data_IF_344700660798
#
_entry.id   IF_344700660798
#
_cell.length_a   1.000
_cell.length_b   1.000
_cell.length_c   1.000
_cell.angle_alpha   90.00
_cell.angle_beta   90.00
_cell.angle_gamma   90.00
#
_symmetry.space_group_name_H-M   'P 1'
#
loop_
_entity.id
_entity.type
_entity.pdbx_description
1 polymer ?
#
# COMPACT_ATOMS: atom_id res chain seq x y z
N UNK A 1 9.48 -20.42 -22.44
CA UNK A 1 8.27 -20.25 -21.46
C UNK A 1 8.77 -19.38 -20.30
N UNK A 2 7.79 -18.66 -19.83
CA UNK A 2 7.87 -17.54 -18.49
C UNK A 2 7.59 -18.66 -17.76
N UNK A 3 8.26 -18.40 -16.84
CA UNK A 3 7.43 -19.06 -15.59
C UNK A 3 6.39 -18.63 -14.97
N UNK A 4 5.26 -19.52 -14.26
CA UNK A 4 4.10 -18.89 -13.41
C UNK A 4 4.55 -18.03 -12.22
N UNK A 5 4.15 -17.22 -12.12
CA UNK A 5 4.32 -16.87 -10.51
C UNK A 5 3.94 -17.73 -9.71
N UNK A 6 4.45 -18.00 -8.68
CA UNK A 6 4.28 -18.03 -7.07
C UNK A 6 3.32 -17.49 -6.61
N UNK A 7 3.17 -16.57 -6.62
CA UNK A 7 2.39 -15.44 -5.47
C UNK A 7 1.42 -15.03 -6.74
N UNK A 8 0.14 -15.02 -6.99
CA UNK A 8 -0.50 -13.96 -7.40
C UNK A 8 -1.29 -12.78 -6.54
N UNK A 9 -0.77 -12.48 -5.43
CA UNK A 9 -1.17 -11.51 -4.52
C UNK A 9 -0.33 -11.26 -3.52
N UNK A 10 0.25 -9.95 -3.13
CA UNK A 10 1.25 -9.43 -1.85
C UNK A 10 0.49 -8.14 -0.83
N UNK A 11 0.52 -8.99 0.12
CA UNK A 11 0.16 -7.64 1.43
C UNK A 11 1.26 -7.20 1.97
N UNK A 12 1.64 -5.74 1.73
CA UNK A 12 2.58 -5.13 2.05
C UNK A 12 2.56 -3.88 3.34
N UNK A 13 2.66 -4.22 4.22
CA UNK A 13 2.17 -3.57 5.76
C UNK A 13 3.44 -2.35 6.01
N UNK A 14 3.78 -1.23 5.97
CA UNK A 14 4.83 -0.74 5.98
C UNK A 14 4.44 1.16 7.23
N UNK A 15 5.36 0.89 8.27
CA UNK A 15 4.60 2.41 9.14
C UNK A 15 4.92 3.56 8.18
N UNK A 16 4.09 4.73 8.62
CA UNK A 16 4.63 5.88 7.79
C UNK A 16 5.69 6.35 8.07
N UNK A 17 6.04 7.26 7.16
CA UNK A 17 7.37 7.78 6.69
C UNK A 17 8.01 6.32 6.09
N UNK A 18 7.65 5.14 5.35
CA UNK A 18 8.16 4.07 5.03
C UNK A 18 8.40 3.83 3.28
N UNK A 19 7.73 4.99 3.12
CA UNK A 19 7.89 5.43 1.60
C UNK A 19 7.35 4.60 0.77
N UNK A 20 6.13 3.78 1.06
CA UNK A 20 4.97 3.57 0.69
C UNK A 20 4.56 3.91 -0.80
N UNK A 21 3.95 4.80 -0.95
CA UNK A 21 3.97 5.56 -1.90
C UNK A 21 4.91 5.71 -3.30
N UNK A 22 5.69 5.77 -3.04
CA UNK A 22 7.63 5.54 -3.75
C UNK A 22 7.00 3.91 -3.79
N UNK A 23 7.28 2.78 -3.12
CA UNK A 23 7.39 1.40 -3.04
C UNK A 23 6.19 1.11 -4.68
N UNK A 24 4.85 1.69 -4.17
CA UNK A 24 3.71 1.95 -5.31
C UNK A 24 4.05 2.12 -6.64
N UNK A 25 4.57 2.99 -7.07
CA UNK A 25 4.48 3.21 -7.56
C UNK A 25 6.14 2.80 -8.94
N UNK A 26 7.32 2.44 -7.77
CA UNK A 26 8.26 1.87 -8.31
C UNK A 26 7.66 0.41 -8.99
N UNK A 27 7.03 -0.11 -7.71
CA UNK A 27 6.20 -1.83 -8.14
C UNK A 27 5.59 -1.78 -9.60
N UNK A 28 4.45 -1.08 -10.00
CA UNK A 28 4.05 -0.27 -11.06
C UNK A 28 4.93 -0.43 -12.24
N UNK A 29 5.69 0.64 -12.15
CA UNK A 29 6.52 0.30 -13.66
C UNK A 29 7.72 -0.47 -13.55
N UNK A 30 7.84 -1.30 -12.72
CA UNK A 30 9.02 -2.64 -12.68
C UNK A 30 7.85 -3.81 -13.42
N UNK A 31 6.42 -3.77 -12.89
CA UNK A 31 5.94 -4.75 -13.52
C UNK A 31 5.64 -4.73 -14.96
N UNK A 32 5.34 -3.52 -15.58
CA UNK A 32 5.36 -2.94 -16.98
C UNK A 32 6.36 -3.12 -17.78
N UNK A 33 7.24 -2.42 -17.03
CA UNK A 33 9.13 -2.69 -18.09
C UNK A 33 10.18 -4.07 -17.92
N UNK A 34 10.09 -4.73 -16.80
CA UNK A 34 10.25 -6.05 -16.52
C UNK A 34 9.61 -7.24 -17.06
N UNK A 35 7.86 -6.85 -17.23
CA UNK A 35 7.11 -7.89 -17.18
C UNK A 35 6.29 -7.47 -18.80
N UNK A 36 6.84 -6.99 -19.79
CA UNK A 36 6.01 -6.62 -20.76
C UNK A 36 5.24 -7.73 -21.45
N UNK A 37 3.84 -6.81 -21.49
CA UNK A 37 2.31 -7.66 -22.04
C UNK A 37 2.75 -7.12 -23.30
N UNK A 38 1.56 -7.40 -24.47
CA UNK A 38 1.49 -6.67 -25.19
C UNK A 38 -0.08 -5.58 -25.09
N UNK A 39 -0.83 -4.60 -25.17
CA UNK A 39 -1.50 -4.06 -24.89
C UNK A 39 -1.40 -4.14 -22.93
N UNK A 40 -0.58 -4.41 -22.26
CA UNK A 40 -0.89 -4.75 -20.74
C UNK A 40 -1.09 -3.25 -19.99
N UNK A 41 -2.22 -3.69 -19.26
CA UNK A 41 -2.51 -2.56 -18.27
C UNK A 41 -1.91 -2.67 -17.05
N UNK A 42 -1.41 -1.44 -16.27
CA UNK A 42 -0.72 -1.67 -15.35
C UNK A 42 -1.52 -0.63 -14.40
N UNK A 43 -1.88 -0.91 -13.31
CA UNK A 43 -2.73 0.33 -12.60
C UNK A 43 -2.22 0.47 -11.11
N UNK A 44 -2.13 1.62 -10.78
CA UNK A 44 -1.82 2.29 -8.96
C UNK A 44 -3.26 2.54 -8.89
N UNK A 45 -4.07 1.92 -7.37
CA UNK A 45 -5.17 2.30 -7.31
C UNK A 45 -4.93 3.53 -5.85
N UNK A 46 -5.34 4.67 -5.77
CA UNK A 46 -5.24 5.69 -4.78
C UNK A 46 -6.47 5.78 -4.10
N UNK A 47 -6.63 6.41 -3.00
CA UNK A 47 -7.95 6.34 -2.12
C UNK A 47 -8.50 7.72 -2.82
N UNK A 48 -7.77 9.18 -3.48
CA UNK A 48 -8.39 10.14 -3.99
C UNK A 48 -6.97 10.56 -4.97
N UNK A 49 -7.96 11.34 -5.81
CA UNK A 49 -7.65 12.42 -7.59
C UNK A 49 -6.68 12.37 -6.77
N UNK A 50 -6.92 13.38 -5.73
CA UNK A 50 -5.33 14.26 -5.06
C UNK A 50 -3.70 13.21 -4.92
N UNK A 51 -4.52 11.95 -4.41
CA UNK A 51 -3.41 11.31 -3.85
C UNK A 51 -3.03 10.36 -4.82
N UNK A 52 -3.68 10.03 -6.02
CA UNK A 52 -3.72 9.26 -7.40
C UNK A 52 -2.04 9.93 -8.34
N UNK A 53 -2.51 11.43 -8.18
CA UNK A 53 -1.78 12.76 -8.44
C UNK A 53 -0.76 12.73 -8.10
N UNK A 54 0.01 12.44 -6.97
CA UNK A 54 1.20 12.49 -6.43
C UNK A 54 1.97 10.70 -6.66
N UNK A 55 0.78 10.08 -6.52
CA UNK A 55 1.74 8.48 -7.09
C UNK A 55 2.05 8.78 -8.64
N UNK A 56 0.98 9.26 -9.16
CA UNK A 56 1.80 9.20 -10.64
C UNK A 56 2.65 10.33 -10.94
N UNK A 57 2.92 11.21 -10.47
CA UNK A 57 4.09 12.03 -10.43
C UNK A 57 5.97 11.48 -9.85
N UNK A 58 5.61 10.34 -8.90
CA UNK A 58 6.36 9.64 -8.71
C UNK A 58 6.93 8.94 -9.50
N UNK A 59 6.00 8.35 -10.32
CA UNK A 59 6.20 7.07 -11.58
C UNK A 59 7.16 8.22 -12.35
N UNK A 60 6.43 9.36 -13.18
CA UNK A 60 6.91 9.96 -14.31
C UNK A 60 7.98 10.86 -13.87
N UNK A 61 8.33 10.80 -12.01
CA UNK A 61 10.26 11.41 -11.91
C UNK A 61 10.81 10.34 -12.16
N UNK A 62 10.31 8.97 -11.98
CA UNK A 62 11.66 8.24 -12.11
C UNK A 62 11.50 7.55 -13.57
N UNK A 63 10.84 7.49 -14.36
CA UNK A 63 10.55 7.85 -15.96
C UNK A 63 11.78 8.63 -16.64
N UNK A 64 11.30 9.73 -15.85
CA UNK A 64 12.19 10.97 -16.14
C UNK A 64 13.68 10.91 -16.14
N UNK A 65 14.01 10.69 -14.66
CA UNK A 65 15.55 10.58 -14.42
C UNK A 65 16.19 9.65 -14.96
N UNK A 66 15.39 8.35 -15.63
CA UNK A 66 16.74 7.27 -16.25
C UNK A 66 16.53 7.99 -17.79
N UNK A 67 17.67 7.54 -18.34
CA UNK A 67 17.58 7.94 -19.78
C UNK A 67 17.12 6.56 -20.74
N UNK A 68 17.61 5.16 -20.28
CA UNK A 68 16.51 4.56 -20.65
C UNK A 68 14.91 4.14 -20.85
N UNK A 69 14.48 4.58 -19.76
CA UNK A 69 13.02 4.56 -19.30
C UNK A 69 12.44 5.66 -20.47
N UNK A 70 12.89 6.97 -20.11
CA UNK A 70 12.58 8.27 -20.77
C UNK A 70 12.74 7.77 -22.62
N UNK A 71 13.52 7.13 -23.13
CA UNK A 71 13.65 6.85 -24.31
C UNK A 71 12.56 6.53 -24.77
N UNK A 72 12.01 4.70 -23.94
CA UNK A 72 11.73 4.25 -24.46
C UNK A 72 9.64 3.81 -23.80
N UNK A 73 9.35 5.56 -23.15
CA UNK A 73 7.94 6.11 -22.37
C UNK A 73 7.44 6.97 -23.11
N UNK A 74 6.08 7.66 -23.80
CA UNK A 74 5.63 8.24 -23.99
C UNK A 74 4.87 9.00 -22.27
N UNK A 75 4.79 10.44 -22.50
CA UNK A 75 4.74 10.55 -20.76
C UNK A 75 3.16 11.56 -21.06
N UNK A 76 1.99 11.10 -20.73
CA UNK A 76 1.18 11.88 -20.90
C UNK A 76 1.04 12.74 -19.55
N UNK A 77 -0.20 13.32 -19.63
CA UNK A 77 -0.93 14.04 -18.55
C UNK A 77 -1.35 12.76 -17.06
N UNK A 78 -1.60 11.46 -17.35
CA UNK A 78 -2.01 10.69 -16.25
C UNK A 78 -1.75 9.04 -17.14
N UNK A 79 -0.82 9.23 -17.98
CA UNK A 79 -0.62 7.86 -18.47
C UNK A 79 0.63 7.85 -19.08
N UNK A 80 1.36 6.71 -18.33
CA UNK A 80 2.97 6.41 -18.93
C UNK A 80 2.40 5.45 -20.09
N UNK A 81 2.92 5.60 -21.56
CA UNK A 81 3.16 4.06 -22.33
C UNK A 81 4.09 4.06 -22.84
N UNK A 82 4.03 3.00 -23.34
CA UNK A 82 5.27 2.13 -24.28
C UNK A 82 4.98 1.97 -25.25
N UNK A 83 5.56 2.40 -26.60
CA UNK A 83 4.90 2.57 -27.76
C UNK A 83 4.91 1.18 -28.51
N UNK A 84 6.39 0.89 -28.23
CA UNK A 84 6.37 -0.72 -28.91
C UNK A 84 5.80 -1.65 -28.83
N UNK A 85 4.99 -1.40 -27.08
CA UNK A 85 4.14 -2.74 -27.15
C UNK A 85 2.84 -2.39 -26.97
N UNK A 86 2.22 -1.11 -26.77
CA UNK A 86 0.95 -0.19 -26.43
C UNK A 86 0.63 -0.73 -24.61
N UNK A 87 1.67 -0.98 -23.76
CA UNK A 87 1.84 -1.13 -22.38
C UNK A 87 1.19 0.38 -21.75
N UNK A 88 0.38 0.23 -20.95
CA UNK A 88 0.08 1.69 -20.22
C UNK A 88 0.40 1.25 -18.96
N UNK A 89 1.09 2.37 -18.22
CA UNK A 89 0.37 2.77 -16.44
C UNK A 89 0.02 3.82 -16.56
N UNK A 90 -1.19 3.46 -15.31
CA UNK A 90 -2.29 4.42 -15.23
C UNK A 90 -2.53 4.60 -13.00
N UNK A 91 -2.68 5.60 -12.51
CA UNK A 91 -3.09 5.74 -11.39
C UNK A 91 -4.31 6.12 -11.18
N UNK A 92 -5.50 5.67 -10.84
CA UNK A 92 -6.45 5.69 -10.66
C UNK A 92 -6.81 5.99 -9.65
N UNK A 93 -8.15 6.66 -8.85
CA UNK A 93 -8.67 7.33 -7.89
C UNK A 93 -9.66 6.04 -7.52
N UNK A 94 -9.65 5.91 -5.84
CA UNK A 94 -11.00 5.04 -5.96
C UNK A 94 -12.26 5.19 -6.16
N UNK A 95 -12.58 4.82 -7.32
CA UNK A 95 -14.07 4.90 -7.63
C UNK A 95 -14.52 3.45 -8.31
N UNK A 96 -15.07 2.24 -7.22
CA UNK A 96 -15.51 0.89 -7.74
C UNK A 96 -16.37 0.64 -9.29
N UNK A 97 -17.32 2.02 -9.50
CA UNK A 97 -17.94 2.05 -10.51
C UNK A 97 -17.55 1.99 -11.74
N UNK A 98 -15.90 2.71 -11.51
CA UNK A 98 -15.29 2.78 -12.84
C UNK A 98 -14.10 1.58 -13.01
N UNK A 99 -14.03 0.92 -12.32
CA UNK A 99 -13.44 -0.30 -12.22
C UNK A 99 -13.91 -1.32 -12.83
N UNK A 100 -15.01 -1.62 -13.57
CA UNK A 100 -15.68 -2.17 -14.78
C UNK A 100 -14.95 -2.08 -15.94
N UNK A 101 -14.57 -3.08 -16.61
CA UNK A 101 -13.98 -3.50 -17.50
C UNK A 101 -12.54 -3.33 -18.15
N UNK A 102 -11.52 -2.98 -16.89
CA UNK A 102 -10.30 -3.26 -16.89
C UNK A 102 -9.87 -4.30 -16.88
N UNK A 103 -9.00 -5.15 -17.84
CA UNK A 103 -7.94 -6.28 -17.90
C UNK A 103 -6.67 -6.15 -16.90
N UNK A 104 -6.37 -5.86 -16.04
CA UNK A 104 -5.21 -5.61 -15.94
C UNK A 104 -4.00 -6.61 -15.80
N UNK A 105 -3.27 -6.41 -15.59
CA UNK A 105 -2.11 -7.68 -15.68
C UNK A 105 -1.39 -7.18 -14.32
N UNK A 106 -1.27 -6.33 -13.48
CA UNK A 106 -0.69 -5.80 -12.73
C UNK A 106 -1.74 -4.55 -11.73
N UNK A 107 -2.07 -4.73 -10.74
CA UNK A 107 -2.34 -3.75 -9.76
C UNK A 107 -2.27 -3.75 -8.25
N UNK A 108 -1.78 -2.63 -8.19
CA UNK A 108 -0.64 -2.00 -6.66
C UNK A 108 -2.18 -0.62 -6.34
N UNK A 109 -2.63 -1.78 -5.06
CA UNK A 109 -3.49 -0.87 -4.09
C UNK A 109 -2.84 0.14 -3.15
N UNK A 110 -2.60 1.17 -3.25
CA UNK A 110 -2.18 2.03 -2.11
C UNK A 110 -3.17 2.50 -1.05
N UNK A 111 -2.58 2.84 0.52
CA UNK A 111 -3.41 2.86 1.47
C UNK A 111 -4.68 2.31 1.59
N UNK A 112 -4.65 1.11 1.28
CA UNK A 112 -5.78 0.41 1.84
C UNK A 112 -6.38 0.19 2.95
N UNK A 113 -5.81 0.48 4.32
CA UNK A 113 -6.57 1.20 5.38
C UNK A 113 -7.98 1.68 5.57
N UNK A 114 -7.56 2.75 4.49
CA UNK A 114 -8.87 3.88 4.29
C UNK A 114 -10.02 3.10 3.38
N UNK A 115 -9.79 2.35 3.09
CA UNK A 115 -10.85 1.23 2.03
C UNK A 115 -12.02 1.00 3.11
N UNK A 116 -13.45 1.65 2.50
CA UNK A 116 -14.39 1.07 3.27
C UNK A 116 -14.98 0.00 3.43
N UNK A 117 -14.99 -0.78 2.18
CA UNK A 117 -15.29 -2.14 1.60
C UNK A 117 -13.89 -2.83 0.60
N UNK A 118 -14.23 -3.98 0.23
CA UNK A 118 -13.25 -4.76 -0.52
C UNK A 118 -13.41 -4.40 -2.23
N UNK A 119 -14.44 -3.91 -2.08
CA UNK A 119 -15.08 -4.15 -3.83
C UNK A 119 -14.38 -3.71 -4.93
N UNK A 120 -13.70 -2.45 -4.54
CA UNK A 120 -12.33 -2.11 -5.51
C UNK A 120 -11.23 -3.42 -5.70
N UNK A 121 -11.21 -3.94 -4.59
CA UNK A 121 -9.67 -4.74 -4.42
C UNK A 121 -10.43 -6.26 -5.33
N UNK A 122 -11.70 -6.56 -4.94
CA UNK A 122 -12.50 -7.74 -5.64
C UNK A 122 -12.97 -7.54 -7.69
N UNK A 123 -12.98 -5.96 -8.03
CA UNK A 123 -13.04 -5.90 -9.22
C UNK A 123 -11.87 -5.62 -10.24
N UNK A 124 -10.87 -5.85 -9.30
CA UNK A 124 -9.47 -5.73 -9.99
C UNK A 124 -9.23 -7.38 -9.70
N UNK A 125 -9.53 -7.76 -9.31
CA UNK A 125 -9.15 -9.57 -8.90
C UNK A 125 -10.00 -9.91 -10.18
N UNK A 126 -10.99 -9.80 -10.19
CA UNK A 126 -12.30 -10.31 -11.17
C UNK A 126 -11.88 -10.07 -12.50
N UNK A 127 -11.38 -8.62 -13.30
CA UNK A 127 -10.63 -8.20 -14.11
C UNK A 127 -9.43 -8.70 -14.51
N UNK A 128 -8.56 -9.54 -13.57
CA UNK A 128 -7.50 -10.05 -13.82
C UNK A 128 -7.38 -11.38 -14.41
N UNK A 129 -9.07 -12.22 -14.54
CA UNK A 129 -9.07 -13.86 -13.90
C UNK A 129 -8.36 -14.89 -15.66
N UNK A 130 -8.64 -13.88 -16.84
CA UNK A 130 -7.79 -13.75 -17.95
C UNK A 130 -6.11 -13.94 -18.39
N UNK A 131 -5.75 -13.44 -17.01
CA UNK A 131 -4.19 -12.90 -16.97
C UNK A 131 -3.44 -14.03 -16.62
N UNK A 132 -2.41 -14.43 -17.20
CA UNK A 132 -1.76 -15.88 -17.44
C UNK A 132 -0.93 -15.51 -15.52
N UNK A 133 -0.38 -14.46 -15.79
CA UNK A 133 0.62 -13.79 -14.63
C UNK A 133 0.47 -12.39 -13.96
N UNK A 134 -1.30 -12.50 -13.84
CA UNK A 134 -1.68 -11.18 -13.16
C UNK A 134 -1.10 -10.89 -11.53
N UNK A 135 -0.96 -10.14 -11.33
CA UNK A 135 -0.77 -9.56 -9.88
C UNK A 135 -1.13 -8.16 -9.00
N UNK A 136 -1.36 -8.83 -8.15
CA UNK A 136 -2.60 -7.83 -7.18
C UNK A 136 -1.22 -7.52 -5.67
N UNK A 137 -1.16 -6.23 -5.68
CA UNK A 137 -0.04 -5.85 -4.60
C UNK A 137 -1.27 -4.71 -3.68
N UNK A 138 -1.50 -4.80 -2.43
CA UNK A 138 -1.81 -4.23 -1.69
C UNK A 138 -1.17 -3.62 -0.75
N UNK A 139 -1.08 -2.59 -0.24
CA UNK A 139 0.02 -1.80 0.19
C UNK A 139 -0.70 -1.11 1.58
N UNK A 140 -0.40 -1.05 2.61
CA UNK A 140 -1.00 -0.18 4.14
C UNK A 140 0.03 0.17 5.41
N UNK A 141 -0.78 1.09 5.70
CA UNK A 141 -0.68 1.07 6.81
C UNK A 141 -1.40 0.24 7.81
N UNK A 142 -1.14 -0.05 9.25
CA UNK A 142 -2.10 -0.72 10.34
C UNK A 142 -3.33 0.34 10.09
N UNK A 143 -4.61 0.17 10.50
CA UNK A 143 -5.51 0.86 10.39
C UNK A 143 -5.91 0.99 11.76
N UNK A 144 -7.17 2.15 11.75
CA UNK A 144 -7.05 2.80 13.48
C UNK A 144 -8.17 1.42 13.64
N UNK A 145 -8.27 0.32 13.71
CA UNK A 145 -9.16 -0.57 14.37
C UNK A 145 -8.94 -2.03 14.06
N UNK A 146 -9.20 -2.52 14.57
CA UNK A 146 -9.45 -4.22 14.41
C UNK A 146 -10.60 -5.12 13.54
N UNK A 147 -10.79 -4.30 12.48
CA UNK A 147 -11.75 -4.17 11.34
C UNK A 147 -11.86 -3.73 10.01
N UNK A 148 -12.86 -4.26 9.25
CA UNK A 148 -12.68 -3.47 7.85
C UNK A 148 -11.66 -4.83 7.27
N UNK A 149 -11.74 -4.29 5.93
CA UNK A 149 -11.67 -5.05 4.80
C UNK A 149 -9.56 -5.26 5.04
N UNK A 150 -8.74 -4.62 5.34
CA UNK A 150 -7.73 -4.46 5.76
C UNK A 150 -7.23 -5.78 6.66
N UNK A 151 -8.28 -5.22 8.10
CA UNK A 151 -8.11 -6.20 9.06
C UNK A 151 -8.30 -7.83 8.70
N UNK A 152 -9.21 -8.10 7.84
CA UNK A 152 -9.80 -9.53 7.18
C UNK A 152 -8.80 -10.27 6.43
N UNK A 153 -8.25 -9.15 5.65
CA UNK A 153 -7.27 -9.58 4.57
C UNK A 153 -5.75 -9.47 5.28
N UNK A 154 -5.45 -8.79 6.01
CA UNK A 154 -4.32 -9.73 7.29
C UNK A 154 -4.30 -11.15 7.90
N UNK A 155 -5.68 -11.43 8.22
CA UNK A 155 -6.25 -13.06 9.00
C UNK A 155 -5.92 -13.80 7.86
N UNK A 156 -6.38 -13.87 6.63
CA UNK A 156 -6.83 -14.56 5.11
C UNK A 156 -5.60 -14.90 4.82
N UNK A 157 -4.86 -13.46 4.22
CA UNK A 157 -3.99 -13.98 3.01
C UNK A 157 -2.60 -14.70 3.74
N UNK A 158 -2.38 -15.05 5.26
CA UNK A 158 -1.22 -16.15 5.22
C UNK A 158 -1.67 -17.34 5.14
N UNK A 159 -3.19 -17.67 4.92
CA UNK A 159 -3.73 -18.64 5.10
C UNK A 159 -3.50 -19.26 3.50
N UNK A 160 -3.39 -18.15 2.51
CA UNK A 160 -3.76 -18.40 0.93
C UNK A 160 -2.53 -18.64 0.41
N UNK A 161 -1.88 -19.93 -0.39
CA UNK A 161 -0.59 -20.18 -0.66
C UNK A 161 -0.08 -19.42 -2.00
N UNK A 162 -1.25 -18.61 -2.86
CA UNK A 162 -0.64 -17.50 -3.87
C UNK A 162 -0.60 -16.58 -3.20
N UNK A 163 -0.70 -16.05 -1.91
CA UNK A 163 -0.21 -14.58 -1.28
C UNK A 163 0.98 -14.80 -0.68
N UNK A 164 1.84 -13.95 -0.78
CA UNK A 164 2.75 -13.35 0.13
C UNK A 164 2.83 -12.06 1.17
N UNK A 165 3.18 -12.06 2.27
CA UNK A 165 2.65 -11.01 3.29
C UNK A 165 4.20 -10.73 4.22
N UNK A 166 4.15 -9.90 3.97
CA UNK A 166 5.49 -8.43 4.32
C UNK A 166 4.69 -7.59 5.15
N UNK A 167 4.77 -7.88 6.19
CA UNK A 167 4.21 -6.76 6.87
C UNK A 167 5.15 -6.14 8.30
N UNK A 168 5.93 -4.86 8.19
CA UNK A 168 7.15 -4.55 8.95
C UNK A 168 6.28 -3.57 10.21
N UNK A 169 6.41 -4.23 11.04
CA UNK A 169 5.76 -3.89 12.16
C UNK A 169 6.07 -4.35 14.09
N UNK A 170 5.55 -3.75 14.64
CA UNK A 170 5.37 -4.17 16.34
C UNK A 170 4.34 -5.43 16.37
N UNK A 171 4.37 -6.32 16.86
CA UNK A 171 3.80 -7.54 17.41
C UNK A 171 2.98 -7.05 18.50
N UNK A 172 1.67 -8.15 18.86
CA UNK A 172 0.83 -7.24 19.58
C UNK A 172 1.42 -7.93 21.22
N UNK A 173 2.84 -9.10 21.01
CA UNK A 173 3.58 -9.13 22.32
C UNK A 173 4.83 -8.19 22.63
N UNK A 174 4.81 -6.93 21.81
CA UNK A 174 5.81 -6.60 22.04
C UNK A 174 5.62 -5.24 22.61
N UNK A 175 6.63 -4.55 23.79
CA UNK A 175 6.46 -3.56 24.12
C UNK A 175 6.78 -1.70 23.32
N UNK A 176 5.66 -1.59 22.96
CA UNK A 176 4.92 -0.54 22.23
C UNK A 176 5.70 1.20 22.94
N UNK A 177 6.48 0.81 24.31
CA UNK A 177 7.10 2.03 24.57
C UNK A 177 8.72 1.94 24.52
N UNK A 178 9.01 0.96 24.45
CA UNK A 178 10.61 0.35 24.13
C UNK A 178 11.16 1.15 22.44
N UNK A 179 12.15 2.00 22.35
CA UNK A 179 12.52 2.14 21.16
C UNK A 179 13.23 1.35 20.50
N UNK A 180 14.02 0.18 20.82
CA UNK A 180 14.15 -1.13 20.40
C UNK A 180 13.00 -1.86 19.68
N UNK A 181 11.68 -1.79 19.95
CA UNK A 181 10.53 -1.75 19.22
C UNK A 181 10.00 -0.90 17.72
N UNK A 182 11.07 0.60 18.40
CA UNK A 182 10.46 1.39 17.22
C UNK A 182 11.22 1.48 16.06
N UNK A 183 12.54 0.99 16.44
CA UNK A 183 13.81 0.29 15.54
C UNK A 183 13.42 -0.47 14.67
N UNK A 184 13.16 -1.26 14.93
CA UNK A 184 12.54 -2.65 14.03
C UNK A 184 11.69 -2.38 13.38
N UNK A 185 10.15 -1.77 13.79
CA UNK A 185 9.09 -1.33 12.98
C UNK A 185 9.40 -0.57 12.37
N UNK A 186 10.36 0.25 12.28
CA UNK A 186 10.92 1.36 11.09
C UNK A 186 12.55 0.86 10.82
N UNK A 187 12.88 -0.18 10.32
CA UNK A 187 14.13 -0.33 9.41
C UNK A 187 14.82 0.81 8.48
N UNK A 188 14.15 1.84 8.00
CA UNK A 188 14.17 2.80 6.73
C UNK A 188 15.47 3.73 7.52
N UNK A 189 16.64 3.65 6.51
CA UNK A 189 17.77 4.78 7.05
C UNK A 189 17.54 6.04 8.21
N UNK A 190 16.85 6.93 6.76
CA UNK A 190 15.78 8.21 6.92
C UNK A 190 15.21 8.34 8.17
N UNK A 191 14.74 7.09 8.53
CA UNK A 191 13.80 7.43 10.28
C UNK A 191 14.28 7.05 10.86
N UNK A 192 14.62 8.11 11.80
CA UNK A 192 15.28 7.79 12.85
C UNK A 192 15.05 8.33 14.98
N UNK A 193 15.61 7.64 15.41
CA UNK A 193 14.98 7.02 17.10
C UNK A 193 14.67 8.31 17.59
N UNK A 194 15.43 9.70 16.93
CA UNK A 194 14.86 11.23 17.24
C UNK A 194 13.03 11.23 16.65
N UNK A 195 13.25 11.10 15.78
CA UNK A 195 12.02 11.84 14.99
C UNK A 195 10.74 10.83 15.53
N UNK A 196 11.21 10.13 15.88
CA UNK A 196 10.40 8.71 16.30
C UNK A 196 10.14 9.00 17.87
N UNK A 197 10.99 9.25 18.72
CA UNK A 197 10.85 10.39 20.10
C UNK A 197 9.82 11.57 20.33
N UNK A 198 10.07 12.38 18.75
CA UNK A 198 9.35 13.39 18.69
C UNK A 198 8.03 13.30 18.83
N UNK A 199 7.70 12.27 17.76
CA UNK A 199 6.26 11.31 17.50
C UNK A 199 5.67 10.89 18.76
N UNK A 200 6.24 10.13 19.43
CA UNK A 200 5.86 9.33 20.57
C UNK A 200 5.70 10.66 21.41
N UNK A 201 6.13 11.72 21.60
CA UNK A 201 5.87 12.55 22.90
C UNK A 201 4.39 13.84 22.53
N UNK A 202 4.37 13.53 20.82
CA UNK A 202 3.43 14.52 20.28
C UNK A 202 2.15 13.55 20.23
N UNK A 203 1.92 12.36 19.88
CA UNK A 203 0.62 11.72 19.75
C UNK A 203 0.58 11.20 20.75
N UNK A 204 -1.06 10.93 20.69
CA UNK A 204 -1.87 10.21 21.76
C UNK A 204 -1.28 8.16 21.39
N UNK A 205 -1.00 7.81 21.91
CA UNK A 205 0.11 6.41 22.00
C UNK A 205 -0.73 5.22 20.82
N UNK A 206 -2.30 5.32 21.20
CA UNK A 206 -2.48 4.66 20.02
C UNK A 206 -2.86 4.79 18.56
N UNK A 207 -2.12 6.31 18.27
CA UNK A 207 -1.87 7.00 17.05
C UNK A 207 -0.33 6.61 16.81
N UNK A 208 0.26 6.63 17.72
CA UNK A 208 1.83 6.00 17.70
C UNK A 208 2.34 5.02 16.92
N UNK A 209 1.20 3.62 18.22
CA UNK A 209 1.40 2.54 17.45
C UNK A 209 0.80 2.48 15.84
N UNK A 210 -0.11 2.65 15.49
CA UNK A 210 -0.79 2.46 14.15
C UNK A 210 0.37 3.28 13.26
N UNK A 211 0.54 4.48 13.64
CA UNK A 211 1.10 5.30 12.36
C UNK A 211 3.00 4.96 12.26
N UNK A 212 3.52 4.73 13.89
CA UNK A 212 5.02 4.35 13.54
C UNK A 212 5.50 2.94 14.34
N UNK A 213 4.64 2.22 14.80
CA UNK A 213 4.62 1.07 14.58
C UNK A 213 3.96 -0.32 13.92
N UNK A 214 3.28 0.43 12.95
CA UNK A 214 2.43 -0.28 12.40
C UNK A 214 1.70 -1.47 12.59
N UNK A 215 1.26 -1.17 13.98
CA UNK A 215 0.40 -2.49 14.30
C UNK A 215 -1.31 -1.90 14.70
N UNK A 216 -1.94 -2.96 14.95
CA UNK A 216 -3.49 -2.26 15.02
C UNK A 216 -3.64 -1.71 16.82
N UNK A 217 -4.17 -0.73 17.19
CA UNK A 217 -4.50 -0.67 18.36
C UNK A 217 -5.40 -1.65 18.94
N UNK A 218 -5.15 -2.18 20.24
CA UNK A 218 -5.75 -2.53 20.78
C UNK A 218 -7.05 -2.43 21.17
N UNK A 219 -6.98 -0.81 21.71
CA UNK A 219 -8.60 -0.24 21.82
C UNK A 219 -8.67 1.14 20.17
N UNK A 220 -10.05 1.06 20.23
CA UNK A 220 -9.92 2.01 18.57
C UNK A 220 -9.81 3.33 19.40
N UNK A 221 -8.87 3.88 17.88
CA UNK A 221 -8.35 5.66 18.39
C UNK A 221 -9.45 6.54 18.34
N UNK A 222 -10.79 5.78 17.88
CA UNK A 222 -11.98 7.12 17.80
C UNK A 222 -12.36 7.20 19.07
N UNK A 223 -11.78 6.65 20.38
CA UNK A 223 -12.26 7.51 21.48
C UNK A 223 -11.80 8.71 22.15
N UNK A 224 -12.12 9.41 22.31
CA UNK A 224 -12.21 11.11 22.13
C UNK A 224 -10.87 11.59 23.66
N UNK A 225 -11.21 9.99 25.11
CA UNK A 225 -10.67 10.10 26.52
C UNK A 225 -10.44 8.19 26.65
N UNK A 226 -9.17 8.24 26.67
CA UNK A 226 -8.99 7.46 27.47
C UNK A 226 -10.04 6.17 27.95
N UNK A 227 -9.73 5.06 28.20
CA UNK A 227 -10.62 3.91 29.04
C UNK A 227 -10.57 4.46 30.35
N UNK A 228 -11.60 4.81 30.94
CA UNK A 228 -11.28 5.07 32.61
C UNK A 228 -11.25 6.58 33.08
N UNK A 229 -11.07 7.18 32.13
CA UNK A 229 -11.45 8.78 32.24
C UNK A 229 -12.24 9.46 33.08
N UNK A 230 -13.15 8.96 33.44
CA UNK A 230 -14.26 8.90 33.76
C UNK A 230 -14.57 8.65 35.04
N UNK A 231 -14.12 7.47 35.22
CA UNK A 231 -13.95 6.95 36.58
C UNK A 231 -12.91 8.00 38.10
N UNK A 232 -11.81 8.39 36.71
CA UNK A 232 -11.10 9.51 37.75
C UNK A 232 -11.07 10.64 37.35
N UNK A 233 -12.69 11.25 37.15
CA UNK A 233 -12.80 12.62 37.18
C UNK A 233 -14.29 13.09 37.83
N UNK A 234 -14.58 11.66 38.54
CA UNK A 234 -15.68 11.49 39.45
C UNK A 234 -16.08 11.27 40.75
N UNK A 235 -14.30 11.45 41.00
CA UNK A 235 -13.89 11.20 42.54
C UNK A 235 -13.62 12.56 43.39
#
# INVERSE_FOLDING_TARGET
ARGRRVYREALIGLARWGGKSQVSAALGLSLMYCEPTYEGEYYVVATTKKQAGIVFDKAKRMVLADPLLRATTKVYRAVLEIPETGAIFRVLPWDADTAQGFHPQAVVIDEYHVHRDASMREAMLSGMVGTENGLLITISTAGPERKGPLWELLKTAPKDPRAHVFWVGATDDDDGHDPKVWRRANPMRWITIKMLRDQYRTLPFPVFERLHLNRFPSTGTNRAYPAGWWHAAAG
#
